data_IF_804312513192
#
_entry.id   IF_804312513192
#
_cell.length_a   1.000
_cell.length_b   1.000
_cell.length_c   1.000
_cell.angle_alpha   90.00
_cell.angle_beta   90.00
_cell.angle_gamma   90.00
#
_symmetry.space_group_name_H-M   'P 1'
#
loop_
_entity.id
_entity.type
_entity.pdbx_description
1 polymer ?
#
# COMPACT_ATOMS: atom_id res chain seq x y z
N UNK A 1 -12.73 -1.74 -11.31
CA UNK A 1 -12.32 -1.35 -9.75
C UNK A 1 -13.18 -1.86 -8.89
N UNK A 2 -13.22 -2.64 -7.63
CA UNK A 2 -13.69 -2.76 -6.46
C UNK A 2 -13.96 -1.14 -5.79
N UNK A 3 -15.44 -1.12 -5.85
CA UNK A 3 -15.91 -0.06 -4.55
C UNK A 3 -15.22 -0.60 -3.80
N UNK A 4 -14.96 1.32 -2.93
CA UNK A 4 -14.68 0.74 -1.45
C UNK A 4 -15.54 0.79 -0.05
N UNK A 5 -15.90 -0.48 0.63
CA UNK A 5 -16.83 0.12 1.24
C UNK A 5 -16.14 -0.81 3.00
N UNK A 6 -17.18 -0.72 3.69
CA UNK A 6 -16.35 -0.28 5.22
C UNK A 6 -15.53 -1.47 5.70
N UNK A 7 -15.48 -2.44 5.46
CA UNK A 7 -14.38 -3.39 5.60
C UNK A 7 -12.86 -2.54 4.99
N UNK A 8 -12.67 -2.11 3.91
CA UNK A 8 -11.80 -1.61 3.11
C UNK A 8 -11.69 -0.55 3.54
N UNK A 9 -12.39 0.32 4.00
CA UNK A 9 -11.83 1.86 4.92
C UNK A 9 -11.33 1.36 6.34
N UNK A 10 -11.62 0.23 6.63
CA UNK A 10 -11.50 -0.25 8.09
C UNK A 10 -9.87 -0.65 7.94
N UNK A 11 -9.64 -1.66 6.77
CA UNK A 11 -8.17 -1.62 6.84
C UNK A 11 -7.17 -0.44 6.42
N UNK A 12 -7.42 0.58 5.75
CA UNK A 12 -7.11 1.94 4.99
C UNK A 12 -6.82 2.17 6.68
N UNK A 13 -7.32 2.34 7.33
CA UNK A 13 -7.60 3.23 8.49
C UNK A 13 -6.58 2.52 9.67
N UNK A 14 -6.62 1.17 9.57
CA UNK A 14 -5.57 -0.02 10.52
C UNK A 14 -4.10 -0.08 9.98
N UNK A 15 -3.79 0.55 8.21
CA UNK A 15 -2.60 0.32 8.30
C UNK A 15 -1.59 2.17 7.75
N UNK A 16 -2.57 2.85 8.19
CA UNK A 16 -2.60 4.56 7.87
C UNK A 16 -1.57 4.51 9.75
N UNK A 17 -2.57 3.94 10.21
CA UNK A 17 -1.92 4.01 11.97
C UNK A 17 -1.10 3.11 12.31
N UNK A 18 -0.82 2.24 11.71
CA UNK A 18 0.80 1.40 11.80
C UNK A 18 1.72 2.13 11.34
N UNK A 19 1.32 2.89 10.08
CA UNK A 19 2.57 3.75 9.45
C UNK A 19 2.98 4.75 10.43
N UNK A 20 1.57 5.60 10.38
CA UNK A 20 1.61 6.72 11.55
C UNK A 20 2.94 6.69 12.17
N UNK A 21 2.38 5.38 13.29
CA UNK A 21 2.89 5.18 14.43
C UNK A 21 4.43 4.67 13.90
N UNK A 22 4.77 3.87 13.44
CA UNK A 22 6.11 3.39 13.30
C UNK A 22 7.03 4.95 13.21
N UNK A 23 6.87 5.87 12.84
CA UNK A 23 7.79 7.22 13.04
C UNK A 23 8.41 7.97 14.19
N UNK A 24 7.71 6.97 15.62
CA UNK A 24 7.67 6.88 16.60
C UNK A 24 8.19 5.49 17.40
N UNK A 25 7.84 4.78 17.07
CA UNK A 25 7.92 3.40 17.06
C UNK A 25 9.00 2.82 16.73
N UNK A 26 9.97 2.77 15.59
CA UNK A 26 10.92 2.13 15.28
C UNK A 26 12.26 3.03 14.87
N UNK A 27 12.84 2.37 14.84
CA UNK A 27 14.25 3.56 14.39
C UNK A 27 14.61 3.37 12.74
N UNK A 28 14.05 2.37 12.16
CA UNK A 28 14.73 2.33 11.16
C UNK A 28 13.91 3.14 10.01
N UNK A 29 14.29 3.82 8.79
CA UNK A 29 13.88 4.50 8.14
C UNK A 29 12.38 4.39 7.30
N UNK A 30 11.92 5.45 6.82
CA UNK A 30 10.45 5.40 6.77
C UNK A 30 10.60 4.29 5.11
N UNK A 31 10.88 4.37 4.45
CA UNK A 31 11.47 4.09 2.81
C UNK A 31 11.64 2.23 2.83
N UNK A 32 12.23 1.96 4.23
CA UNK A 32 13.12 0.61 4.22
C UNK A 32 11.72 -0.40 4.99
N UNK A 33 11.07 0.29 6.17
CA UNK A 33 10.26 0.02 6.60
C UNK A 33 8.95 -0.22 6.54
N UNK A 34 8.40 0.76 4.99
CA UNK A 34 7.61 0.71 4.53
C UNK A 34 7.79 -0.73 3.05
N UNK A 35 9.01 -0.97 2.86
CA UNK A 35 9.02 -2.25 2.32
C UNK A 35 8.84 -3.25 3.16
N UNK A 36 9.28 -3.57 4.07
CA UNK A 36 9.61 -4.81 5.10
C UNK A 36 7.87 -5.09 5.12
N UNK A 37 7.21 -3.88 5.60
CA UNK A 37 5.85 -4.34 5.92
C UNK A 37 4.95 -4.73 4.79
N UNK A 38 4.67 -4.05 3.78
CA UNK A 38 4.47 -4.14 2.58
C UNK A 38 4.65 -5.38 1.55
N UNK A 39 5.92 -6.36 2.12
CA UNK A 39 6.51 -7.46 2.09
C UNK A 39 5.95 -8.72 3.21
N UNK A 40 5.76 -8.13 4.48
CA UNK A 40 5.47 -9.13 5.84
C UNK A 40 3.83 -9.72 5.37
N UNK A 41 4.35 -10.70 6.70
CA UNK A 41 2.87 -11.98 6.46
C UNK A 41 2.00 -11.12 6.63
N UNK A 42 1.80 -9.72 7.76
CA UNK A 42 0.98 -8.93 7.85
C UNK A 42 -0.22 -8.56 6.82
N UNK A 43 0.34 -7.69 5.79
CA UNK A 43 0.38 -7.08 4.72
C UNK A 43 -0.73 -8.22 3.68
N UNK A 44 -0.56 -10.00 3.82
CA UNK A 44 -0.52 -10.73 3.51
C UNK A 44 -2.01 -10.74 4.04
N UNK A 45 -2.52 -10.84 5.39
CA UNK A 45 -3.72 -11.12 5.92
C UNK A 45 -4.62 -9.89 5.58
N UNK A 46 -3.86 -8.85 5.51
CA UNK A 46 -4.52 -7.06 4.89
C UNK A 46 -5.35 -7.62 3.61
N UNK A 47 -4.76 -8.30 2.60
CA UNK A 47 -4.74 -8.46 1.44
C UNK A 47 -6.07 -9.05 1.31
N UNK A 48 -6.15 -10.61 2.21
CA UNK A 48 -7.30 -11.61 2.11
C UNK A 48 -8.36 -11.24 2.79
N UNK A 49 -7.93 -10.42 3.56
CA UNK A 49 -8.70 -9.56 4.91
C UNK A 49 -8.94 -10.59 5.76
N UNK A 50 -8.42 -11.34 6.51
CA UNK A 50 -8.37 -12.15 7.53
C UNK A 50 -7.70 -11.62 8.74
N UNK A 51 -7.14 -10.62 8.52
CA UNK A 51 -6.93 -9.70 9.64
C UNK A 51 -8.30 -9.10 10.40
N UNK A 52 -9.41 -9.11 9.95
CA UNK A 52 -10.42 -8.06 10.39
C UNK A 52 -11.22 -9.35 11.55
N UNK A 53 -10.89 -10.60 11.01
CA UNK A 53 -11.25 -11.46 12.14
C UNK A 53 -10.65 -11.53 13.54
N UNK A 54 -9.27 -10.63 13.58
CA UNK A 54 -8.70 -10.95 14.56
C UNK A 54 -8.52 -9.06 15.64
N UNK A 55 -8.66 -8.81 16.57
CA UNK A 55 -8.32 -7.73 17.69
C UNK A 55 -7.41 -7.17 17.31
N UNK A 56 -5.98 -7.28 16.18
CA UNK A 56 -4.67 -6.74 16.03
C UNK A 56 -4.80 -5.14 16.16
N UNK A 57 -3.92 -4.61 16.76
CA UNK A 57 -3.81 -3.41 17.08
C UNK A 57 -2.33 -2.97 16.24
N UNK A 58 -2.46 -1.54 15.87
CA UNK A 58 -1.55 -0.70 14.62
C UNK A 58 -0.21 -1.52 15.53
N UNK A 59 -0.06 -0.76 16.89
CA UNK A 59 1.14 -1.40 17.44
C UNK A 59 1.59 -3.00 17.08
N UNK A 60 0.89 -3.98 17.46
CA UNK A 60 0.94 -5.16 17.29
C UNK A 60 1.63 -5.51 16.13
N UNK A 61 0.69 -4.79 14.74
CA UNK A 61 1.70 -5.26 13.46
C UNK A 61 3.22 -4.67 13.30
N UNK A 62 3.64 -3.73 14.13
CA UNK A 62 5.09 -2.93 14.12
C UNK A 62 5.74 -4.15 14.61
N UNK A 63 5.33 -4.62 15.71
CA UNK A 63 6.09 -5.97 16.32
C UNK A 63 6.09 -7.23 15.50
N UNK A 64 5.42 -7.33 14.91
CA UNK A 64 5.25 -8.90 14.08
C UNK A 64 6.20 -8.52 12.77
N UNK A 65 6.27 -7.68 12.06
CA UNK A 65 7.08 -7.10 11.30
C UNK A 65 8.46 -6.96 11.65
N UNK A 66 8.42 -6.47 13.00
CA UNK A 66 10.32 -6.52 13.62
C UNK A 66 10.21 -7.67 13.90
N UNK A 67 9.49 -8.86 14.26
CA UNK A 67 9.62 -10.34 14.28
C UNK A 67 9.62 -10.98 13.22
N UNK A 68 9.01 -10.80 12.02
CA UNK A 68 9.65 -11.30 11.23
C UNK A 68 10.97 -10.65 9.99
N UNK A 69 11.42 -9.55 10.56
CA UNK A 69 12.58 -8.92 9.65
C UNK A 69 13.74 -9.32 10.44
N UNK A 70 13.57 -9.02 11.68
CA UNK A 70 14.40 -8.36 12.90
C UNK A 70 14.63 -6.90 13.63
N UNK A 71 14.84 -6.03 14.07
CA UNK A 71 15.37 -5.16 14.52
C UNK A 71 16.21 -3.88 13.38
N UNK A 72 16.63 -3.37 13.38
CA UNK A 72 17.51 -2.52 12.13
C UNK A 72 17.23 -1.01 12.61
N UNK A 73 18.77 -0.71 12.48
CA UNK A 73 18.10 0.72 12.34
C UNK A 73 18.93 1.88 10.91
N UNK A 74 18.66 0.59 9.52
CA UNK A 74 18.91 0.85 8.67
C UNK A 74 17.77 1.78 7.85
N UNK A 75 18.49 3.20 7.27
CA UNK A 75 18.11 4.30 6.48
C UNK A 75 17.90 5.11 7.34
N UNK A 76 18.25 6.29 7.68
CA UNK A 76 18.20 7.34 8.38
C UNK A 76 17.36 8.48 7.90
N UNK A 77 16.35 8.13 6.77
CA UNK A 77 15.49 9.18 6.42
C UNK A 77 14.26 8.86 6.79
N UNK A 78 13.54 9.79 8.23
CA UNK A 78 12.09 9.62 8.17
C UNK A 78 11.09 10.80 7.59
N UNK A 79 10.23 9.70 7.31
CA UNK A 79 9.01 10.69 6.51
C UNK A 79 8.10 11.08 7.48
N UNK A 80 7.65 12.26 7.90
CA UNK A 80 6.38 12.47 8.96
C UNK A 80 5.37 11.61 9.17
N UNK A 81 4.83 12.07 10.42
CA UNK A 81 3.65 11.10 11.00
C UNK A 81 2.50 11.44 9.79
N UNK A 82 2.25 12.45 9.16
CA UNK A 82 1.17 12.71 8.17
C UNK A 82 1.07 11.98 7.07
N UNK A 83 2.43 12.34 6.47
CA UNK A 83 3.28 11.90 5.19
C UNK A 83 2.93 10.18 5.05
N UNK A 84 3.32 9.50 6.31
CA UNK A 84 2.88 8.00 6.57
C UNK A 84 1.65 7.17 7.01
N UNK A 85 1.33 8.09 7.44
CA UNK A 85 -0.48 8.12 7.79
C UNK A 85 -0.93 8.30 6.25
N UNK A 86 -0.70 8.44 5.69
CA UNK A 86 -1.74 9.23 3.94
C UNK A 86 -0.84 7.93 3.05
N UNK A 87 0.10 7.53 3.03
CA UNK A 87 1.13 7.03 2.48
C UNK A 87 0.22 5.19 2.49
N UNK A 88 0.33 5.23 4.20
CA UNK A 88 -0.28 4.05 4.81
C UNK A 88 -1.83 3.58 4.05
N UNK A 89 -2.72 4.73 3.73
CA UNK A 89 -3.81 4.47 3.51
C UNK A 89 -3.95 4.36 2.38
N UNK A 90 -3.32 5.35 1.48
CA UNK A 90 -3.47 5.29 -0.16
C UNK A 90 -2.62 3.83 -0.93
N UNK A 91 -1.74 2.78 -0.01
CA UNK A 91 -1.32 1.84 -0.55
C UNK A 91 -2.32 0.97 -0.25
N UNK A 92 -3.23 0.83 1.15
CA UNK A 92 -4.02 -0.05 0.76
C UNK A 92 -5.48 0.37 0.93
N UNK A 93 -6.16 1.33 0.02
CA UNK A 93 -6.82 1.53 -0.88
C UNK A 93 -6.53 1.32 -1.96
N UNK A 94 -5.45 1.52 -2.94
CA UNK A 94 -4.93 0.95 -3.84
C UNK A 94 -5.37 -0.34 -3.92
N UNK A 95 -4.63 -1.07 -2.89
CA UNK A 95 -4.55 -2.79 -2.73
C UNK A 95 -5.95 -3.30 -2.87
N UNK A 96 -6.96 -2.79 -2.45
CA UNK A 96 -7.91 -3.10 -1.70
C UNK A 96 -8.92 -2.88 -3.21
N UNK A 97 -8.96 -1.60 -3.74
CA UNK A 97 -10.04 -1.03 -4.74
C UNK A 97 -9.62 -1.47 -5.71
N UNK A 98 -8.49 -2.09 -6.37
CA UNK A 98 -7.69 -2.49 -7.45
C UNK A 98 -7.80 -4.08 -7.82
N UNK A 99 -7.91 -4.89 -6.58
CA UNK A 99 -7.73 -6.30 -6.12
C UNK A 99 -6.34 -6.63 -6.29
N UNK A 100 -5.52 -6.04 -5.90
CA UNK A 100 -4.03 -5.79 -5.93
C UNK A 100 -3.41 -6.85 -4.55
N UNK A 101 -2.27 -7.35 -4.64
CA UNK A 101 -1.06 -7.44 -3.19
C UNK A 101 -0.20 -6.06 -3.30
N UNK A 102 -0.12 -6.08 -1.63
CA UNK A 102 0.84 -5.35 -1.29
C UNK A 102 1.85 -4.82 -1.75
N UNK A 103 2.85 -6.42 -2.03
CA UNK A 103 3.19 -6.23 -2.88
C UNK A 103 2.92 -5.56 -4.30
N UNK A 104 2.33 -6.24 -5.02
CA UNK A 104 1.93 -5.83 -6.60
C UNK A 104 1.91 -4.23 -6.37
N UNK A 105 0.94 -3.17 -5.40
CA UNK A 105 0.83 -1.71 -5.06
C UNK A 105 2.67 -1.51 -4.83
N UNK A 106 3.08 -1.73 -4.07
CA UNK A 106 4.63 -1.48 -3.48
C UNK A 106 5.47 -1.41 -4.79
N UNK A 107 5.94 -2.16 -5.74
CA UNK A 107 5.99 -2.05 -6.93
C UNK A 107 5.52 -1.16 -7.97
N UNK A 108 4.24 -1.12 -8.06
CA UNK A 108 3.88 -0.47 -9.13
C UNK A 108 4.33 1.62 -8.98
N UNK A 109 4.14 1.74 -7.72
CA UNK A 109 4.21 3.08 -7.02
C UNK A 109 5.33 2.81 -5.14
N UNK A 110 6.71 3.88 -5.74
CA UNK A 110 7.16 3.80 -4.53
C UNK A 110 7.00 4.67 -3.32
N UNK A 111 7.60 4.08 -1.98
CA UNK A 111 7.34 5.25 -1.00
C UNK A 111 7.60 6.76 -1.35
N UNK A 112 9.01 7.17 -2.17
CA UNK A 112 9.25 8.21 -2.03
C UNK A 112 8.19 9.19 -3.19
N UNK A 113 7.89 8.27 -4.03
CA UNK A 113 6.99 8.79 -5.34
C UNK A 113 5.66 9.31 -4.23
N UNK A 114 5.02 8.58 -3.88
CA UNK A 114 4.04 9.21 -3.00
C UNK A 114 4.24 9.99 -1.73
N UNK A 115 5.15 10.18 -1.24
CA UNK A 115 6.30 11.07 -0.18
C UNK A 115 5.75 12.81 -1.37
N UNK A 116 6.47 12.59 -2.69
CA UNK A 116 6.77 14.02 -2.96
C UNK A 116 5.31 14.39 -3.89
N UNK A 117 4.05 13.71 -3.44
CA UNK A 117 2.81 14.12 -4.18
C UNK A 117 2.11 14.61 -2.89
N UNK A 118 2.57 13.95 -1.83
CA UNK A 118 1.97 14.19 -0.47
C UNK A 118 1.09 15.54 -0.08
N UNK A 119 1.91 16.93 -0.92
CA UNK A 119 1.47 18.28 -0.50
C UNK A 119 -0.13 18.74 -1.19
N UNK A 120 0.22 18.00 -2.85
CA UNK A 120 -0.50 18.25 -3.66
C UNK A 120 -2.21 17.39 -3.46
N UNK A 121 -1.75 16.16 -3.09
CA UNK A 121 -2.79 14.86 -3.03
C UNK A 121 -3.48 14.99 -1.85
N UNK A 122 -2.86 14.83 -0.42
CA UNK A 122 -3.25 14.47 0.90
C UNK A 122 -4.66 14.73 1.18
N UNK A 123 -5.22 16.17 0.52
CA UNK A 123 -6.96 16.60 0.75
C UNK A 123 -7.76 16.12 -0.62
N UNK A 124 -7.10 15.20 -1.09
CA UNK A 124 -8.01 15.15 -2.27
C UNK A 124 -8.87 13.69 -1.93
N UNK A 125 -9.74 13.20 -2.57
CA UNK A 125 -10.26 11.81 -2.69
C UNK A 125 -9.08 10.58 -3.12
N UNK A 126 -9.09 9.35 -1.94
CA UNK A 126 -7.68 8.95 -2.19
C UNK A 126 -7.77 7.92 -4.13
N UNK A 127 -9.25 7.61 -4.63
CA UNK A 127 -9.51 7.00 -5.57
C UNK A 127 -8.87 8.15 -6.74
N UNK A 128 -9.15 9.30 -6.95
CA UNK A 128 -8.73 10.57 -7.48
C UNK A 128 -7.00 10.57 -7.58
N UNK A 129 -6.54 10.29 -6.17
CA UNK A 129 -5.31 10.48 -6.40
C UNK A 129 -4.23 9.30 -6.47
N UNK A 130 -4.82 8.31 -6.66
CA UNK A 130 -4.73 7.19 -7.09
C UNK A 130 -4.63 7.15 -9.14
N UNK A 131 -5.79 7.13 -9.18
CA UNK A 131 -6.21 7.47 -10.63
C UNK A 131 -5.09 8.55 -11.85
N UNK A 132 -4.88 9.31 -10.69
CA UNK A 132 -3.76 10.55 -11.54
C UNK A 132 -2.18 9.75 -11.01
N UNK A 133 -1.77 9.17 -10.03
CA UNK A 133 -0.85 8.50 -9.71
C UNK A 133 -0.52 7.64 -11.49
N UNK A 134 -1.41 6.90 -11.72
CA UNK A 134 -1.50 5.75 -12.87
C UNK A 134 -1.20 6.25 -13.46
N UNK A 135 -2.52 7.58 -14.27
CA UNK A 135 -1.99 8.11 -15.33
C UNK A 135 -0.94 8.97 -15.66
N UNK A 136 -0.10 9.50 -14.86
CA UNK A 136 1.13 10.19 -14.71
C UNK A 136 2.46 8.88 -15.06
N UNK A 137 1.86 7.50 -14.48
CA UNK A 137 3.07 6.63 -15.03
C UNK A 137 2.50 5.95 -16.23
N UNK A 138 1.74 6.34 -17.35
CA UNK A 138 0.86 5.28 -18.04
C UNK A 138 0.83 4.22 -17.84
N UNK A 139 0.02 3.60 -16.99
CA UNK A 139 -0.36 2.75 -15.80
C UNK A 139 -1.98 2.52 -16.34
N UNK A 140 -2.21 2.09 -16.90
CA UNK A 140 -3.73 2.40 -16.93
C UNK A 140 -4.30 0.32 -16.63
N UNK A 141 -4.93 0.86 -15.31
CA UNK A 141 -5.61 -0.23 -14.50
C UNK A 141 -7.31 -0.53 -14.88
N UNK A 142 -7.33 -0.49 -16.26
CA UNK A 142 -8.67 -1.10 -16.47
C UNK A 142 -8.60 -2.69 -16.85
N UNK A 143 -9.69 -3.30 -16.05
CA UNK A 143 -9.66 -4.53 -16.33
C UNK A 143 -10.07 -5.29 -17.51
N UNK A 144 -10.62 -4.42 -18.54
CA UNK A 144 -11.14 -4.35 -20.11
C UNK A 144 -9.43 -4.66 -20.39
N UNK A 145 -8.44 -3.76 -20.47
CA UNK A 145 -7.20 -2.95 -20.93
C UNK A 145 -6.33 -4.46 -20.90
N UNK A 146 -6.55 -5.52 -19.66
CA UNK A 146 -5.46 -6.40 -19.42
C UNK A 146 -6.22 -7.41 -20.21
N UNK A 147 -7.33 -7.82 -20.07
CA UNK A 147 -8.31 -8.98 -20.77
C UNK A 147 -7.86 -8.64 -22.31
N UNK A 148 -8.03 -7.50 -23.01
CA UNK A 148 -7.47 -6.92 -24.44
C UNK A 148 -5.83 -7.19 -24.75
N UNK A 149 -5.40 -7.00 -23.59
CA UNK A 149 -3.71 -7.13 -24.35
C UNK A 149 -3.09 -8.91 -24.15
N UNK A 150 -3.84 -9.36 -22.66
CA UNK A 150 -3.82 -10.58 -22.68
C UNK A 150 -4.53 -11.74 -24.03
N UNK A 151 -5.98 -10.87 -24.47
CA UNK A 151 -6.35 -11.51 -25.70
C UNK A 151 -5.32 -11.18 -26.95
N UNK A 152 -4.87 -10.03 -26.84
CA UNK A 152 -3.88 -9.80 -28.19
C UNK A 152 -2.94 -10.55 -27.87
N UNK A 153 -1.74 -10.88 -26.38
CA UNK A 153 -1.12 -12.03 -26.61
C UNK A 153 -1.30 -12.81 -27.30
N UNK A 154 -2.62 -13.86 -26.66
CA UNK A 154 -2.74 -15.01 -26.92
C UNK A 154 -2.82 -15.20 -28.65
N UNK A 155 -3.51 -14.26 -29.32
CA UNK A 155 -3.50 -14.22 -30.51
C UNK A 155 -2.02 -14.01 -31.42
N UNK A 156 -1.42 -13.68 -30.90
CA UNK A 156 0.00 -13.39 -31.44
C UNK A 156 0.97 -14.90 -31.22
N UNK A 157 1.05 -15.21 -30.28
CA UNK A 157 1.90 -16.80 -29.55
C UNK A 157 0.66 -17.59 -30.29
N UNK A 158 -0.78 -18.00 -30.90
CA UNK A 158 -1.06 -18.54 -31.51
C UNK A 158 -1.47 -20.07 -30.46
N UNK A 159 -2.37 -19.42 -28.84
CA UNK A 159 -2.42 -20.17 -28.00
C UNK A 159 -3.66 -20.13 -28.04
#
# INVERSE_FOLDING_TARGET
MKKIDRDGLLLCDLQAKAFELSVTMQEIGSAVFIRRFMYSSVAGEMDDGSVLQTSIQPKEMLQLVEKEYGRSDYGSVKFTENEMFWIGYIYRYFAYTYERSSIQVYKAVKPKELRDLFLPYHTMDPAQAIDRILEAKGLSYDKQTEEMQYAVYRRIRGM
#
